data_IF_700329927731
#
_entry.id   IF_700329927731
#
_cell.length_a   1.000
_cell.length_b   1.000
_cell.length_c   1.000
_cell.angle_alpha   90.00
_cell.angle_beta   90.00
_cell.angle_gamma   90.00
#
_symmetry.space_group_name_H-M   'P 1'
#
loop_
_entity.id
_entity.type
_entity.pdbx_description
1 polymer ?
#
# COMPACT_ATOMS: atom_id res chain seq x y z
N UNK A 1 16.34 -16.12 22.58
CA UNK A 1 15.30 -14.75 22.29
C UNK A 1 16.07 -13.79 21.81
N UNK A 2 16.44 -13.48 21.24
CA UNK A 2 17.36 -12.16 20.33
C UNK A 2 15.80 -11.36 19.92
N UNK A 3 15.77 -10.54 20.59
CA UNK A 3 15.10 -9.29 19.87
C UNK A 3 16.12 -8.86 18.78
N UNK A 4 15.91 -9.18 17.93
CA UNK A 4 16.79 -8.33 16.95
C UNK A 4 15.53 -7.30 15.82
N UNK A 5 15.45 -5.82 16.05
CA UNK A 5 14.28 -5.47 15.27
C UNK A 5 14.43 -5.57 13.58
N UNK A 6 13.06 -5.19 13.26
CA UNK A 6 12.52 -5.72 11.74
C UNK A 6 14.20 -5.44 10.94
N UNK A 7 14.55 -4.06 11.02
CA UNK A 7 15.78 -3.63 10.32
C UNK A 7 16.74 -4.59 10.29
N UNK A 8 16.71 -5.71 10.80
CA UNK A 8 17.97 -6.81 10.67
C UNK A 8 17.78 -7.86 9.64
N UNK A 9 16.09 -7.61 9.33
CA UNK A 9 15.23 -9.33 8.46
C UNK A 9 15.69 -8.08 6.64
N UNK A 10 15.98 -7.00 6.82
CA UNK A 10 16.02 -6.02 5.66
C UNK A 10 17.82 -6.06 5.24
N UNK A 11 18.52 -5.88 6.16
CA UNK A 11 20.23 -5.63 6.19
C UNK A 11 20.75 -6.80 5.78
N UNK A 12 20.52 -7.93 6.25
CA UNK A 12 21.15 -9.24 6.20
C UNK A 12 20.34 -10.58 5.89
N UNK A 13 20.09 -10.48 4.35
CA UNK A 13 19.33 -11.75 3.55
C UNK A 13 20.46 -11.85 2.26
N UNK A 14 21.59 -12.69 2.45
CA UNK A 14 22.16 -13.24 1.24
C UNK A 14 21.02 -13.72 0.27
N UNK A 15 19.89 -13.44 0.20
CA UNK A 15 19.28 -13.90 -0.72
C UNK A 15 17.53 -12.97 -0.75
N UNK A 16 17.66 -11.92 -0.17
CA UNK A 16 16.74 -10.62 -0.49
C UNK A 16 16.17 -10.40 -1.92
N UNK A 17 14.76 -10.03 -2.34
CA UNK A 17 14.36 -9.52 -3.07
C UNK A 17 15.40 -8.77 -3.97
N UNK A 18 15.26 -8.77 -5.01
CA UNK A 18 16.09 -7.61 -6.12
C UNK A 18 15.35 -6.02 -5.83
N UNK A 19 15.83 -5.10 -5.67
CA UNK A 19 15.36 -4.15 -4.91
C UNK A 19 15.07 -3.06 -6.10
N UNK A 20 14.66 -3.31 -7.48
CA UNK A 20 13.67 -3.34 -8.39
C UNK A 20 12.55 -4.29 -7.89
N UNK A 21 12.30 -5.50 -7.68
CA UNK A 21 11.31 -6.52 -7.10
C UNK A 21 10.25 -5.64 -6.65
N UNK A 22 11.46 -4.74 -5.42
CA UNK A 22 10.93 -4.72 -4.07
C UNK A 22 9.84 -3.42 -4.58
N UNK A 23 10.67 -2.34 -5.15
CA UNK A 23 9.97 -1.02 -6.32
C UNK A 23 8.93 -1.38 -7.47
N UNK A 24 9.07 -2.39 -7.95
CA UNK A 24 7.65 -2.99 -8.39
C UNK A 24 6.72 -3.59 -7.65
N UNK A 25 6.50 -4.28 -6.12
CA UNK A 25 5.82 -3.88 -5.79
C UNK A 25 5.28 -3.30 -4.92
N UNK A 26 6.42 -2.12 -4.38
CA UNK A 26 5.42 -0.85 -3.98
C UNK A 26 4.65 -0.07 -4.79
N UNK A 27 4.84 -0.13 -5.93
CA UNK A 27 3.81 1.04 -6.90
C UNK A 27 2.61 0.28 -7.04
N UNK A 28 2.91 -1.62 -7.71
CA UNK A 28 1.82 -1.82 -7.85
C UNK A 28 0.50 -1.94 -7.70
N UNK A 29 0.06 -1.22 -6.49
CA UNK A 29 -1.01 -1.46 -6.29
C UNK A 29 -1.30 0.15 -6.45
N UNK A 30 -0.63 1.15 -6.67
CA UNK A 30 -1.36 2.26 -7.67
C UNK A 30 -1.56 1.98 -9.22
N UNK A 31 -1.43 0.91 -9.20
CA UNK A 31 -2.64 0.42 -10.74
C UNK A 31 -3.86 0.20 -10.75
N UNK A 32 -4.99 -0.30 -9.23
CA UNK A 32 -5.51 -0.31 -9.12
C UNK A 32 -6.86 1.38 -9.37
N UNK A 33 -5.99 2.50 -10.30
CA UNK A 33 -6.56 3.49 -10.60
C UNK A 33 -7.30 2.97 -11.89
N UNK A 34 -6.86 2.31 -12.20
CA UNK A 34 -7.58 1.84 -13.39
C UNK A 34 -8.76 1.00 -13.69
N UNK A 35 -8.92 0.95 -12.65
CA UNK A 35 -10.37 0.18 -12.12
C UNK A 35 -11.68 1.60 -12.26
N UNK A 36 -11.17 2.13 -12.12
CA UNK A 36 -12.48 3.92 -12.36
C UNK A 36 -12.67 3.81 -14.21
N UNK A 37 -12.05 2.71 -15.05
CA UNK A 37 -12.43 3.17 -16.54
C UNK A 37 -13.60 2.26 -16.39
N UNK A 38 -14.20 1.30 -15.61
CA UNK A 38 -15.20 0.70 -15.24
C UNK A 38 -16.19 1.40 -14.87
N UNK A 39 -16.01 2.73 -13.99
CA UNK A 39 -16.97 3.70 -13.63
C UNK A 39 -16.34 3.85 -12.32
N UNK A 40 -17.16 4.78 -10.94
CA UNK A 40 -16.38 5.31 -10.23
C UNK A 40 -16.99 4.47 -9.11
N UNK A 41 -17.67 3.21 -8.93
CA UNK A 41 -18.07 2.45 -7.98
C UNK A 41 -17.25 1.48 -8.03
N UNK A 42 -16.79 1.25 -9.32
CA UNK A 42 -15.81 -0.22 -9.02
C UNK A 42 -14.62 0.46 -9.08
N UNK A 43 -14.09 1.82 -9.74
CA UNK A 43 -12.82 2.16 -9.28
C UNK A 43 -12.44 2.84 -7.84
N UNK A 44 -13.87 3.16 -6.81
CA UNK A 44 -13.75 3.10 -5.55
C UNK A 44 -13.13 1.89 -4.79
N UNK A 45 -13.79 0.95 -5.24
CA UNK A 45 -13.65 -0.39 -4.36
C UNK A 45 -12.22 -0.91 -4.81
N UNK A 46 -11.99 -0.96 -6.00
CA UNK A 46 -10.87 -1.60 -6.50
C UNK A 46 -9.60 -1.12 -6.17
N UNK A 47 -9.44 0.62 -5.49
CA UNK A 47 -8.57 1.18 -5.54
C UNK A 47 -8.91 1.00 -3.53
N UNK A 48 -9.95 1.46 -3.10
CA UNK A 48 -9.82 0.68 -1.81
C UNK A 48 -9.61 -0.38 -1.15
N UNK A 49 -9.39 -1.66 -2.12
CA UNK A 49 -9.10 -2.72 -1.43
C UNK A 49 -7.79 -2.54 -1.66
N UNK A 50 -7.13 -2.07 -2.11
CA UNK A 50 -5.43 -2.09 -1.80
C UNK A 50 -4.81 -1.20 -1.33
N UNK A 51 -5.82 -0.14 -0.27
CA UNK A 51 -5.12 1.44 -0.04
C UNK A 51 -6.11 1.11 1.29
N UNK A 52 -6.45 0.28 1.67
CA UNK A 52 -6.70 -0.12 3.44
C UNK A 52 -5.45 -0.65 4.52
N UNK A 53 -5.14 0.06 5.54
CA UNK A 53 -3.98 -0.57 6.24
C UNK A 53 -4.02 -1.45 6.79
N UNK A 54 -5.92 -1.79 6.91
CA UNK A 54 -6.16 -2.83 8.15
C UNK A 54 -5.45 -4.34 6.81
N UNK A 55 -5.82 -4.60 5.90
CA UNK A 55 -5.08 -5.65 4.93
C UNK A 55 -4.04 -5.44 5.31
N UNK A 56 -2.84 -4.52 4.62
CA UNK A 56 -1.78 -4.66 4.60
C UNK A 56 -1.42 -5.19 6.30
N UNK A 57 -1.81 -4.49 7.06
CA UNK A 57 -1.17 -4.92 8.65
C UNK A 57 -1.93 -6.51 9.02
N UNK A 58 -2.96 -7.06 8.55
CA UNK A 58 -3.21 -8.14 8.68
C UNK A 58 -2.01 -9.39 7.90
N UNK A 59 -1.40 -8.68 6.96
CA UNK A 59 -0.74 -9.68 5.74
C UNK A 59 0.93 -9.48 6.65
N UNK A 60 1.11 -8.80 6.86
CA UNK A 60 2.28 -7.97 7.80
C UNK A 60 2.35 -9.13 9.21
N UNK A 61 1.59 -9.09 9.93
CA UNK A 61 1.06 -10.00 11.36
C UNK A 61 1.11 -11.48 10.83
N UNK A 62 0.39 -12.19 9.58
CA UNK A 62 0.41 -13.19 9.29
C UNK A 62 1.91 -13.46 8.61
N UNK A 63 2.23 -12.87 7.86
CA UNK A 63 3.77 -13.24 7.77
C UNK A 63 4.39 -13.27 9.13
N UNK A 64 4.42 -12.47 9.72
CA UNK A 64 5.30 -13.17 11.16
C UNK A 64 4.88 -13.90 12.04
N UNK A 65 3.13 -14.40 11.78
CA UNK A 65 3.17 -15.47 12.80
C UNK A 65 3.50 -16.43 12.25
N UNK A 66 3.99 -16.83 10.54
CA UNK A 66 4.14 -17.98 10.07
C UNK A 66 5.91 -18.36 9.54
N UNK A 67 6.73 -17.30 10.22
CA UNK A 67 8.08 -16.75 9.98
C UNK A 67 8.14 -16.49 8.51
N UNK A 68 7.31 -16.14 7.93
CA UNK A 68 7.81 -15.80 6.32
C UNK A 68 7.58 -14.33 6.18
N UNK A 69 9.15 -14.07 5.72
CA UNK A 69 9.84 -12.89 5.49
C UNK A 69 8.85 -12.27 4.40
N UNK A 70 9.03 -13.28 3.09
CA UNK A 70 8.33 -13.00 1.66
C UNK A 70 6.60 -12.37 2.77
N UNK A 71 5.69 -12.56 3.17
CA UNK A 71 4.79 -12.55 3.36
C UNK A 71 4.53 -10.89 4.16
N UNK A 72 5.64 -11.10 5.20
CA UNK A 72 6.15 -10.14 5.95
C UNK A 72 6.50 -8.25 5.07
N UNK A 73 7.34 -8.88 4.19
CA UNK A 73 7.42 -7.79 3.23
C UNK A 73 6.46 -7.31 2.54
N UNK A 74 5.86 -8.18 1.81
CA UNK A 74 4.44 -7.88 1.30
C UNK A 74 3.41 -6.94 2.05
N UNK A 75 3.27 -7.74 3.43
CA UNK A 75 2.41 -6.57 4.14
C UNK A 75 3.37 -5.53 4.74
N UNK A 76 4.49 -4.61 5.34
CA UNK A 76 5.06 -4.18 5.19
C UNK A 76 5.30 -2.84 3.69
N UNK A 77 5.42 -3.43 2.64
CA UNK A 77 5.23 -2.60 1.67
C UNK A 77 3.91 -2.22 1.46
N UNK A 78 3.05 -2.88 1.94
CA UNK A 78 1.49 -2.36 1.52
C UNK A 78 1.01 -1.30 2.05
N UNK A 79 1.57 -1.58 3.57
CA UNK A 79 1.27 -0.22 4.87
C UNK A 79 2.45 1.20 4.44
N UNK A 80 3.31 0.91 3.73
CA UNK A 80 4.43 1.97 3.43
C UNK A 80 3.15 2.71 2.02
N UNK A 81 3.15 1.89 1.04
CA UNK A 81 2.19 2.18 0.04
C UNK A 81 0.91 3.42 0.45
N UNK A 82 0.44 2.64 1.14
CA UNK A 82 -1.05 3.65 2.04
C UNK A 82 -0.60 4.50 2.17
N UNK A 83 0.74 4.39 3.29
CA UNK A 83 1.13 5.48 3.88
C UNK A 83 1.68 6.97 2.58
N UNK A 84 2.39 6.38 1.57
CA UNK A 84 2.59 7.53 0.98
C UNK A 84 1.71 7.89 -0.23
N UNK A 85 0.45 7.14 -0.39
CA UNK A 85 -0.48 7.76 -1.21
C UNK A 85 -1.63 8.89 0.30
N UNK A 86 -1.21 8.31 0.66
CA UNK A 86 -1.71 9.52 1.94
C UNK A 86 -1.31 10.70 2.33
N UNK A 87 -0.11 11.00 2.19
CA UNK A 87 0.97 12.00 2.22
C UNK A 87 0.82 12.85 0.83
N UNK A 88 0.08 12.35 -0.30
CA UNK A 88 -0.04 13.03 -1.38
C UNK A 88 -1.43 13.65 -1.20
N UNK A 89 -2.31 13.36 -0.05
CA UNK A 89 -3.60 13.58 -0.11
C UNK A 89 -5.10 12.77 -0.54
N UNK A 90 -4.51 11.12 -1.35
CA UNK A 90 -5.89 10.93 -2.16
C UNK A 90 -6.04 9.92 -0.95
N UNK A 91 -5.69 9.00 -0.25
CA UNK A 91 -6.60 8.22 0.49
C UNK A 91 -7.93 7.55 -0.28
N UNK A 92 -8.33 6.52 1.09
CA UNK A 92 -9.70 5.63 0.42
C UNK A 92 -10.69 7.06 -0.28
N UNK A 93 -11.33 6.32 -1.06
CA UNK A 93 -12.03 6.61 -2.41
C UNK A 93 -13.82 6.77 -1.52
N UNK A 94 -14.43 7.63 -2.31
CA UNK A 94 -15.78 7.42 -2.42
C UNK A 94 -16.18 7.22 -3.75
N UNK A 95 -17.38 6.69 -3.86
CA UNK A 95 -18.37 6.15 -5.13
C UNK A 95 -18.60 7.38 -5.86
N UNK A 96 -18.43 8.82 -5.46
CA UNK A 96 -18.96 10.12 -6.15
C UNK A 96 -17.54 10.27 -6.67
N UNK A 97 -16.47 9.62 -6.75
CA UNK A 97 -15.59 9.71 -7.91
C UNK A 97 -13.77 9.70 -7.06
N UNK A 98 -13.12 9.93 -8.24
CA UNK A 98 -11.35 9.73 -7.49
C UNK A 98 -11.02 10.40 -7.02
N UNK A 99 -11.56 12.03 -7.04
CA UNK A 99 -11.11 13.09 -6.05
C UNK A 99 -11.72 13.27 -4.78
N UNK A 100 -12.67 12.44 -4.85
CA UNK A 100 -13.16 12.39 -3.37
C UNK A 100 -12.90 11.26 -2.58
N UNK A 101 -12.56 11.75 -1.17
CA UNK A 101 -11.69 11.23 -0.47
C UNK A 101 -12.05 11.00 1.15
N UNK A 102 -12.04 10.11 2.25
CA UNK A 102 -12.41 10.55 3.51
C UNK A 102 -11.30 11.42 4.36
N UNK A 103 -10.42 12.09 3.44
CA UNK A 103 -9.40 13.12 3.91
C UNK A 103 -9.77 14.39 3.30
N UNK A 104 -11.07 14.35 2.48
CA UNK A 104 -11.81 15.52 1.78
C UNK A 104 -11.24 15.64 0.09
N UNK A 105 -11.21 16.47 -0.63
CA UNK A 105 -11.12 17.01 -1.91
C UNK A 105 -9.85 16.70 -2.35
N UNK A 106 -9.45 15.92 -3.06
CA UNK A 106 -8.10 16.05 -4.05
C UNK A 106 -8.02 17.18 -4.76
N UNK A 107 -6.92 18.33 -4.54
CA UNK A 107 -7.11 19.53 -5.02
C UNK A 107 -5.40 19.19 -5.60
N UNK A 108 -5.13 20.12 -7.16
CA UNK A 108 -4.35 20.32 -7.37
C UNK A 108 -3.47 21.32 -6.88
N UNK A 109 -1.87 21.06 -6.69
CA UNK A 109 -1.00 21.85 -5.69
C UNK A 109 -0.64 23.26 -5.96
N UNK A 110 -1.12 23.58 -7.34
CA UNK A 110 -1.55 24.96 -8.23
C UNK A 110 -2.42 25.56 -8.23
N UNK A 111 -3.49 25.20 -8.27
CA UNK A 111 -5.32 26.13 -7.41
C UNK A 111 -5.38 26.98 -6.83
N UNK A 112 -5.18 28.21 -7.10
CA UNK A 112 -6.31 29.23 -7.18
C UNK A 112 -7.30 28.98 -7.92
#
# INVERSE_FOLDING_TARGET
>A
MSLLPPAKMFLLQDGGFAWWVTLAAFFAPGGSIAAYAFGSRIGAIGYNLLHIYGFGAVVLALGMAVDSVTLAMLGALWLDHSGFDRLFGYGLKSRSGFRFTHLGIVRPLLGK
#
